data_IF_465799481269
#
_entry.id   IF_465799481269
#
_cell.length_a   1.000
_cell.length_b   1.000
_cell.length_c   1.000
_cell.angle_alpha   90.00
_cell.angle_beta   90.00
_cell.angle_gamma   90.00
#
_symmetry.space_group_name_H-M   'P 1'
#
loop_
_entity.id
_entity.type
_entity.pdbx_description
1 polymer ?
#
# COMPACT_ATOMS: atom_id res chain seq x y z
N UNK A 1 -2.15 -11.71 -16.49
CA UNK A 1 -1.85 -10.75 -16.59
C UNK A 1 -0.17 -10.96 -15.98
N UNK A 2 0.84 -10.77 -16.59
CA UNK A 2 2.17 -11.33 -15.83
C UNK A 2 2.49 -9.97 -14.86
N UNK A 3 2.50 -9.64 -13.54
CA UNK A 3 2.59 -9.09 -12.75
C UNK A 3 4.24 -8.85 -11.89
N UNK A 4 5.14 -8.76 -13.25
CA UNK A 4 6.80 -9.47 -12.87
C UNK A 4 7.15 -8.63 -11.89
N UNK A 5 6.69 -7.53 -11.25
CA UNK A 5 7.22 -6.84 -10.28
C UNK A 5 6.41 -6.94 -8.57
N UNK A 6 5.78 -7.53 -8.72
CA UNK A 6 4.74 -7.59 -6.90
C UNK A 6 5.66 -8.19 -6.24
N UNK A 7 5.84 -8.18 -5.26
CA UNK A 7 6.13 -8.96 -4.04
C UNK A 7 4.97 -9.73 -2.98
N UNK A 8 5.35 -10.68 -2.83
CA UNK A 8 4.04 -11.79 -2.18
C UNK A 8 3.17 -10.73 -1.30
N UNK A 9 3.27 -10.35 -0.58
CA UNK A 9 2.35 -9.67 0.12
C UNK A 9 1.40 -8.63 -0.80
N UNK A 10 2.23 -7.79 -1.47
CA UNK A 10 1.38 -6.87 -2.35
C UNK A 10 0.48 -7.56 -3.82
N UNK A 11 0.86 -9.10 -3.87
CA UNK A 11 0.02 -9.76 -5.16
C UNK A 11 -1.19 -10.34 -4.15
N UNK A 12 -1.01 -10.64 -3.04
CA UNK A 12 -2.26 -11.03 -1.68
C UNK A 12 -3.10 -9.71 -1.95
N UNK A 13 -2.28 -8.68 -1.11
CA UNK A 13 -3.70 -7.09 -1.75
C UNK A 13 -4.50 -7.08 -3.25
N UNK A 14 -3.53 -7.35 -4.17
CA UNK A 14 -3.98 -7.31 -5.49
C UNK A 14 -5.06 -8.20 -5.56
N UNK A 15 -4.93 -9.73 -5.26
CA UNK A 15 -5.63 -10.59 -5.40
C UNK A 15 -7.48 -10.15 -4.62
N UNK A 16 -6.52 -10.21 -3.34
CA UNK A 16 -8.29 -9.33 -2.72
C UNK A 16 -9.07 -7.92 -3.54
N UNK A 17 -8.50 -7.14 -3.78
CA UNK A 17 -8.93 -5.86 -4.40
C UNK A 17 -9.55 -6.50 -5.80
N UNK A 18 -9.02 -7.26 -6.32
CA UNK A 18 -9.47 -8.14 -7.63
C UNK A 18 -10.96 -9.01 -7.62
N UNK A 19 -10.90 -9.97 -6.41
CA UNK A 19 -11.70 -10.95 -5.68
C UNK A 19 -12.66 -9.64 -5.55
N UNK A 20 -12.62 -8.41 -4.54
CA UNK A 20 -13.63 -7.27 -4.38
C UNK A 20 -14.59 -6.61 -5.04
N UNK A 21 -13.97 -7.01 -6.29
CA UNK A 21 -14.46 -6.25 -7.68
C UNK A 21 -13.68 -5.02 -7.32
N UNK A 22 -12.70 -4.11 -6.78
CA UNK A 22 -12.69 -2.96 -6.87
C UNK A 22 -11.48 -2.23 -7.68
N UNK A 23 -12.32 -1.34 -8.13
CA UNK A 23 -11.20 -0.89 -9.45
C UNK A 23 -10.02 -0.06 -8.64
N UNK A 24 -9.00 0.21 -8.71
CA UNK A 24 -7.49 0.35 -8.21
C UNK A 24 -6.74 0.59 -9.73
N UNK A 25 -5.69 1.46 -9.33
CA UNK A 25 -3.91 1.31 -10.08
C UNK A 25 -3.17 0.78 -8.91
N UNK A 26 -2.11 0.28 -10.14
CA UNK A 26 -1.36 -0.80 -8.92
C UNK A 26 -0.08 -0.31 -9.62
N UNK A 27 0.99 0.23 -8.58
CA UNK A 27 2.03 0.68 -8.85
C UNK A 27 3.07 0.04 -9.63
N UNK A 28 3.04 -1.08 -10.04
CA UNK A 28 3.83 -2.03 -10.76
C UNK A 28 3.38 -1.81 -12.54
N UNK A 29 2.09 -1.77 -12.91
CA UNK A 29 1.74 -1.25 -13.88
C UNK A 29 2.50 -0.25 -14.08
N UNK A 30 2.44 1.43 -13.20
CA UNK A 30 3.17 2.71 -13.79
C UNK A 30 4.63 2.89 -13.67
N UNK A 31 5.27 2.02 -13.52
CA UNK A 31 6.81 1.94 -13.26
C UNK A 31 7.34 1.13 -14.75
N UNK A 32 7.60 2.05 -15.60
CA UNK A 32 8.41 1.39 -16.47
C UNK A 32 9.99 0.61 -16.21
N UNK A 33 10.72 0.21 -16.93
CA UNK A 33 11.60 -0.10 -16.61
C UNK A 33 13.25 0.51 -15.76
N UNK A 34 12.73 1.55 -15.05
CA UNK A 34 13.86 2.97 -14.57
C UNK A 34 13.20 2.84 -13.13
N UNK A 35 13.82 2.24 -12.08
CA UNK A 35 14.52 2.65 -11.13
C UNK A 35 13.73 2.02 -9.67
N UNK A 36 14.10 2.18 -8.73
CA UNK A 36 14.43 1.86 -7.23
C UNK A 36 13.01 1.50 -6.32
N UNK A 37 12.81 0.33 -6.59
CA UNK A 37 12.34 -0.29 -5.13
C UNK A 37 12.63 -0.25 -3.59
N UNK A 38 11.66 0.69 -3.29
CA UNK A 38 11.49 1.69 -1.95
C UNK A 38 11.32 2.98 -1.98
N UNK A 39 10.67 3.52 -3.64
CA UNK A 39 11.01 4.98 -3.69
C UNK A 39 9.19 5.38 -3.33
N UNK A 40 8.26 4.12 -3.80
CA UNK A 40 6.89 4.09 -3.48
C UNK A 40 5.51 4.79 -2.55
N UNK A 41 5.41 6.08 -2.84
CA UNK A 41 4.78 6.66 -2.03
C UNK A 41 2.99 6.01 -2.16
N UNK A 42 2.59 5.15 -2.99
CA UNK A 42 0.95 4.61 -3.18
C UNK A 42 1.34 3.51 -3.94
N UNK A 43 1.11 2.47 -3.14
CA UNK A 43 1.36 0.85 -3.99
C UNK A 43 -0.12 0.49 -4.82
N UNK A 44 -1.28 1.01 -4.22
CA UNK A 44 -2.71 0.96 -4.97
C UNK A 44 -3.19 1.76 -4.44
N UNK A 45 -3.87 2.71 -6.01
CA UNK A 45 -4.87 3.94 -5.62
C UNK A 45 -6.03 3.34 -6.48
N UNK A 46 -7.22 3.82 -4.92
CA UNK A 46 -8.52 3.45 -5.36
C UNK A 46 -9.37 5.13 -5.32
N UNK A 47 -9.51 5.22 -6.83
CA UNK A 47 -9.79 6.81 -7.07
C UNK A 47 -11.20 6.83 -6.63
N UNK A 48 -11.93 6.19 -6.55
CA UNK A 48 -13.30 6.02 -6.22
C UNK A 48 -13.45 6.49 -5.15
N UNK A 49 -12.96 6.04 -3.71
CA UNK A 49 -12.60 6.46 -2.41
C UNK A 49 -11.58 7.65 -2.26
N UNK A 50 -10.99 8.33 -3.02
CA UNK A 50 -9.40 8.75 -3.09
C UNK A 50 -8.69 8.30 -1.80
N UNK A 51 -8.71 6.70 -2.19
CA UNK A 51 -7.84 6.10 -1.36
C UNK A 51 -6.74 5.50 -1.67
N UNK A 52 -5.58 5.53 -0.75
CA UNK A 52 -4.34 4.96 -1.16
C UNK A 52 -4.07 4.15 -0.27
N UNK A 53 -3.39 2.57 -0.81
CA UNK A 53 -3.26 1.46 0.36
C UNK A 53 -1.92 1.25 -0.21
N UNK A 54 -0.83 1.45 0.86
CA UNK A 54 0.25 0.99 0.85
C UNK A 54 0.48 -0.57 1.60
N UNK A 55 1.64 -1.16 1.08
CA UNK A 55 1.74 -2.61 1.49
C UNK A 55 3.37 -2.30 2.02
N UNK A 56 3.06 -2.76 3.68
CA UNK A 56 4.55 -1.77 4.35
C UNK A 56 5.15 -3.33 4.80
N UNK A 57 6.66 -3.51 4.67
CA UNK A 57 7.38 -4.41 5.31
C UNK A 57 7.66 -4.31 6.97
N UNK A 58 8.27 -5.96 7.59
CA UNK A 58 8.68 -5.15 8.37
C UNK A 58 10.08 -4.65 8.74
N UNK A 59 11.16 -3.70 7.55
CA UNK A 59 11.69 -3.08 7.55
C UNK A 59 11.95 -2.09 8.07
N UNK A 60 10.59 -1.66 8.66
CA UNK A 60 10.26 0.06 9.75
C UNK A 60 11.58 -0.15 10.79
N UNK A 61 12.26 -0.64 10.95
CA UNK A 61 12.95 -1.12 12.15
C UNK A 61 14.37 -0.53 12.09
N UNK A 62 14.75 0.17 11.52
CA UNK A 62 16.54 0.45 10.90
C UNK A 62 16.78 1.74 11.14
N UNK A 63 15.34 2.99 10.75
CA UNK A 63 16.16 4.45 11.20
C UNK A 63 15.26 5.69 11.37
N UNK A 64 15.55 6.22 12.02
CA UNK A 64 14.55 7.55 12.43
C UNK A 64 14.28 8.36 10.99
N UNK A 65 15.30 8.44 9.96
CA UNK A 65 15.32 9.48 8.99
C UNK A 65 14.13 8.78 8.32
N UNK A 66 13.86 7.52 7.39
CA UNK A 66 12.86 6.47 6.75
C UNK A 66 11.99 6.78 7.81
N UNK A 67 11.44 7.10 9.21
CA UNK A 67 10.20 6.57 9.62
C UNK A 67 9.80 8.39 9.14
N UNK A 68 10.56 9.37 9.24
CA UNK A 68 10.14 10.75 9.00
C UNK A 68 10.09 10.97 7.51
N UNK A 69 10.50 10.86 7.04
CA UNK A 69 10.78 10.75 5.03
C UNK A 69 8.70 10.21 5.21
N UNK A 70 8.39 8.66 5.88
CA UNK A 70 7.21 8.44 5.40
C UNK A 70 6.13 8.87 5.79
N UNK A 71 6.83 9.57 6.82
CA UNK A 71 5.33 11.03 7.25
C UNK A 71 5.20 11.38 6.87
N UNK A 72 6.23 12.30 5.94
CA UNK A 72 6.18 13.57 5.30
C UNK A 72 5.85 13.26 3.97
N UNK A 73 5.71 12.00 3.34
CA UNK A 73 4.93 11.40 2.12
C UNK A 73 3.79 11.43 2.35
N UNK A 74 3.49 10.51 3.62
CA UNK A 74 1.68 10.73 4.08
C UNK A 74 1.42 11.80 3.86
N UNK A 75 1.76 12.59 4.45
CA UNK A 75 1.13 14.33 4.72
C UNK A 75 0.82 14.83 3.53
N UNK A 76 2.37 14.94 2.64
CA UNK A 76 2.24 14.91 1.08
C UNK A 76 0.53 14.83 0.61
N UNK A 77 0.71 13.21 0.73
CA UNK A 77 -0.57 12.97 0.05
C UNK A 77 -1.57 12.78 0.31
N UNK A 78 -1.59 13.53 1.19
CA UNK A 78 -3.25 13.69 2.51
C UNK A 78 -3.52 15.57 2.15
N UNK A 79 -2.52 15.75 1.99
CA UNK A 79 -2.68 17.11 1.50
C UNK A 79 -3.26 17.75 0.33
N UNK A 80 -3.21 16.80 -0.49
CA UNK A 80 -3.70 16.41 -2.19
C UNK A 80 -5.33 15.64 -1.99
N UNK A 81 -5.71 15.40 -0.60
CA UNK A 81 -6.97 15.24 -1.08
C UNK A 81 -7.00 13.41 -0.81
N UNK A 82 -6.00 12.77 -0.79
CA UNK A 82 -5.90 11.27 -0.61
C UNK A 82 -6.16 10.98 0.97
N UNK A 83 -6.44 9.66 1.61
CA UNK A 83 -6.46 9.45 2.66
C UNK A 83 -5.96 7.63 1.80
N UNK A 84 -4.99 8.01 3.35
CA UNK A 84 -3.72 6.87 3.22
C UNK A 84 -3.62 5.85 4.26
N UNK A 85 -3.52 4.95 3.58
CA UNK A 85 -3.77 3.17 4.98
C UNK A 85 -3.04 2.54 4.72
N UNK A 86 -1.97 2.13 5.46
CA UNK A 86 -1.12 0.90 5.75
C UNK A 86 -1.71 -0.47 5.88
N UNK A 87 -1.41 -1.50 4.83
CA UNK A 87 -1.27 -2.87 5.67
C UNK A 87 -0.08 -3.06 5.37
N UNK A 88 0.54 -4.30 6.64
CA UNK A 88 1.47 -4.74 6.91
C UNK A 88 1.40 -5.94 6.21
N UNK A 89 2.87 -6.56 5.67
CA UNK A 89 3.29 -7.31 4.70
C UNK A 89 2.78 -8.87 5.80
N UNK A 90 2.98 -8.87 6.96
CA UNK A 90 2.27 -10.06 7.57
C UNK A 90 1.16 -9.90 7.40
N UNK A 91 0.26 -9.00 7.81
CA UNK A 91 -1.26 -9.11 7.62
C UNK A 91 -1.81 -8.98 6.42
N UNK A 92 -0.88 -8.80 5.22
CA UNK A 92 -1.30 -9.38 3.83
C UNK A 92 -1.30 -10.85 3.78
N UNK A 93 -0.19 -11.53 4.31
CA UNK A 93 -0.16 -12.86 3.96
C UNK A 93 -0.74 -13.92 4.93
N UNK A 94 -0.97 -13.45 5.85
CA UNK A 94 -2.32 -13.99 6.92
C UNK A 94 -3.79 -13.74 6.60
N UNK A 95 -3.63 -12.86 6.08
CA UNK A 95 -5.32 -12.59 5.57
C UNK A 95 -5.90 -11.40 4.59
N UNK A 96 -5.45 -11.10 3.67
CA UNK A 96 -5.63 -9.92 2.67
C UNK A 96 -6.92 -9.40 2.69
N UNK A 97 -7.59 -10.40 2.16
CA UNK A 97 -8.86 -10.05 2.37
C UNK A 97 -9.97 -9.12 3.42
N UNK A 98 -9.40 -9.78 4.59
CA UNK A 98 -10.03 -9.08 5.91
C UNK A 98 -9.55 -7.46 6.12
N UNK A 99 -7.88 -7.63 5.65
CA UNK A 99 -7.94 -6.32 6.12
C UNK A 99 -7.70 -5.19 4.55
N UNK A 100 -7.71 -5.73 3.75
CA UNK A 100 -8.47 -5.05 2.10
C UNK A 100 -9.78 -4.55 2.44
N UNK A 101 -10.65 -4.91 2.59
CA UNK A 101 -12.03 -5.14 3.57
C UNK A 101 -12.04 -3.07 5.03
N UNK A 102 -11.58 -3.92 5.50
CA UNK A 102 -11.16 -2.73 6.43
C UNK A 102 -10.47 -1.53 6.23
N UNK A 103 -9.05 -1.81 5.24
CA UNK A 103 -8.42 -0.48 4.56
C UNK A 103 -9.63 0.33 3.49
N UNK A 104 -10.30 -0.16 2.68
CA UNK A 104 -11.22 0.06 2.21
C UNK A 104 -12.49 0.97 3.15
N UNK A 105 -12.63 0.77 4.23
CA UNK A 105 -13.37 2.11 5.28
C UNK A 105 -12.49 2.61 5.18
N UNK A 106 -11.20 2.70 5.34
CA UNK A 106 -10.54 3.54 5.80
C UNK A 106 -9.85 3.38 7.70
N UNK A 107 -10.09 2.32 7.73
CA UNK A 107 -9.12 1.79 8.99
C UNK A 107 -8.08 1.36 8.53
N UNK A 108 -7.06 1.91 9.41
CA UNK A 108 -5.59 2.07 9.42
C UNK A 108 -5.25 1.08 10.68
N UNK A 109 -4.41 -0.39 10.17
CA UNK A 109 -3.67 -1.37 11.44
C UNK A 109 -2.18 -0.96 11.96
N UNK A 110 -2.65 0.13 12.86
CA UNK A 110 -1.50 0.00 13.67
C UNK A 110 -0.75 -0.88 14.60
N UNK A 111 0.21 -1.37 13.88
CA UNK A 111 0.73 -2.78 15.70
C UNK A 111 1.79 -1.64 15.98
N UNK A 112 1.40 -1.49 17.46
CA UNK A 112 2.04 -0.58 18.54
C UNK A 112 3.64 -0.79 18.37
N UNK A 113 3.92 0.33 18.20
CA UNK A 113 5.61 0.26 17.85
C UNK A 113 5.79 -0.04 19.35
#
# INVERSE_FOLDING_TARGET
MNILMATVPEMAIYRALTKLEVEFTFQAQMLGANREKGSTIADFQIPSLSLIIRCVGEYWHSDAETKVRDMLQKEALESQGWRVVDIMAEDALANAEYYVREALKGITFAHAL
#
